data_IF_351244327208
#
_entry.id   IF_351244327208
#
_cell.length_a   1.000
_cell.length_b   1.000
_cell.length_c   1.000
_cell.angle_alpha   90.00
_cell.angle_beta   90.00
_cell.angle_gamma   90.00
#
_symmetry.space_group_name_H-M   'P 1'
#
loop_
_entity.id
_entity.type
_entity.pdbx_description
1 polymer ?
#
# COMPACT_ATOMS: atom_id res chain seq x y z
N UNK A 1 15.72 2.02 2.94
CA UNK A 1 15.57 0.95 2.32
C UNK A 1 14.70 1.30 1.76
N UNK A 2 14.16 1.71 0.80
CA UNK A 2 13.20 2.69 0.08
C UNK A 2 11.89 1.24 -0.54
N UNK A 3 11.73 0.45 0.88
CA UNK A 3 10.75 -0.85 1.25
C UNK A 3 9.05 0.11 1.63
N UNK A 4 7.94 -0.53 0.86
CA UNK A 4 6.58 -0.05 1.44
C UNK A 4 5.93 -1.24 2.06
N UNK A 5 5.20 -1.20 2.99
CA UNK A 5 4.29 -1.53 3.81
C UNK A 5 2.94 -0.98 3.92
N UNK A 6 1.89 -2.38 3.77
CA UNK A 6 0.77 -1.21 3.81
C UNK A 6 0.14 -2.19 4.93
N UNK A 7 -1.35 -1.52 6.05
CA UNK A 7 -1.99 -2.46 6.70
C UNK A 7 -3.76 -1.00 6.22
N UNK A 8 -4.24 -1.90 7.05
CA UNK A 8 -5.80 -0.56 7.19
C UNK A 8 -6.98 -1.36 6.22
N UNK A 9 -7.82 -0.48 6.08
CA UNK A 9 -8.71 -0.80 5.07
C UNK A 9 -8.81 -1.06 3.60
N UNK A 10 -8.95 -2.26 3.16
CA UNK A 10 -8.80 -2.56 2.09
C UNK A 10 -9.65 -2.32 0.55
N UNK A 11 -11.02 -1.76 0.92
CA UNK A 11 -12.08 -1.52 -0.48
C UNK A 11 -11.26 -0.47 -1.32
N UNK A 12 -11.66 -0.25 -2.68
CA UNK A 12 -11.39 0.29 -3.56
C UNK A 12 -9.79 0.00 -4.05
N UNK A 13 -9.16 -0.79 -3.34
CA UNK A 13 -8.02 -1.67 -4.02
C UNK A 13 -6.31 -0.35 -3.08
N UNK A 14 -6.82 0.06 -2.30
CA UNK A 14 -5.72 1.38 -2.25
C UNK A 14 -4.67 1.17 -1.39
N UNK A 15 -4.56 -0.52 -0.83
CA UNK A 15 -3.17 -0.66 -0.27
C UNK A 15 -2.56 -1.53 -1.22
N UNK A 16 -2.91 -1.33 -2.74
CA UNK A 16 -1.98 -2.19 -3.70
C UNK A 16 -1.49 -3.53 -3.48
N UNK A 17 -2.60 -4.27 -2.79
CA UNK A 17 -2.00 -5.71 -2.49
C UNK A 17 -3.30 -6.57 -2.44
N UNK A 18 -3.06 -7.67 -3.11
CA UNK A 18 -4.40 -8.63 -3.16
C UNK A 18 -5.21 -9.01 -1.63
N UNK A 19 -5.97 -8.56 -1.50
CA UNK A 19 -7.02 -9.05 -0.49
C UNK A 19 -8.52 -8.63 -1.23
N UNK A 20 -9.12 -9.94 -0.36
CA UNK A 20 -10.43 -10.00 -1.04
C UNK A 20 -11.53 -9.05 -0.07
N UNK A 21 -11.50 -7.61 -0.05
CA UNK A 21 -11.72 -6.66 0.30
C UNK A 21 -11.95 -6.47 2.03
N UNK A 22 -10.89 -7.46 2.42
CA UNK A 22 -10.59 -7.75 4.32
C UNK A 22 -9.15 -6.63 4.77
N UNK A 23 -9.99 -6.05 5.83
CA UNK A 23 -9.01 -5.08 6.65
C UNK A 23 -7.72 -5.85 6.79
N UNK A 24 -6.69 -5.59 6.46
CA UNK A 24 -5.21 -5.96 6.73
C UNK A 24 -4.72 -5.29 7.80
N UNK A 25 -4.85 -6.27 9.45
CA UNK A 25 -4.62 -6.23 10.52
C UNK A 25 -2.93 -5.83 10.82
N UNK A 26 -1.98 -6.52 10.16
CA UNK A 26 -0.48 -6.42 10.37
C UNK A 26 0.05 -6.15 9.26
N UNK A 27 1.12 -5.13 9.04
CA UNK A 27 1.21 -4.35 7.37
C UNK A 27 2.16 -5.69 6.73
N UNK A 28 1.67 -5.86 5.65
CA UNK A 28 2.27 -6.67 4.39
C UNK A 28 3.04 -5.90 3.68
N UNK A 29 4.31 -6.56 2.95
CA UNK A 29 4.99 -5.61 2.20
C UNK A 29 4.22 -5.51 0.69
N UNK A 30 4.14 -4.56 0.35
CA UNK A 30 3.81 -4.07 -1.11
C UNK A 30 4.82 -4.67 -2.22
N UNK A 31 5.09 -5.38 -3.43
CA UNK A 31 5.48 -5.53 -4.13
C UNK A 31 5.79 -4.29 -5.42
N UNK A 32 6.94 -3.36 -5.07
CA UNK A 32 7.20 -2.11 -5.97
C UNK A 32 8.40 -2.94 -6.99
N UNK A 33 8.21 -2.28 -8.45
CA UNK A 33 9.24 -2.54 -8.98
C UNK A 33 10.70 -1.40 -8.91
N UNK A 34 10.39 -0.30 -8.25
CA UNK A 34 11.40 0.77 -7.40
C UNK A 34 11.48 0.68 -6.40
N UNK A 35 12.53 1.11 -5.38
CA UNK A 35 12.80 1.66 -4.34
C UNK A 35 11.50 3.03 -4.22
N UNK A 36 10.91 2.94 -3.03
CA UNK A 36 10.31 4.31 -2.80
C UNK A 36 10.80 5.30 -2.50
N UNK A 37 10.92 6.39 -2.77
CA UNK A 37 11.53 8.14 -2.40
C UNK A 37 10.65 8.65 -1.53
N UNK A 38 9.10 8.66 -1.54
CA UNK A 38 8.13 8.91 -1.00
C UNK A 38 7.02 8.09 -1.23
N UNK A 39 6.05 8.73 -0.12
CA UNK A 39 4.35 8.06 -0.05
C UNK A 39 3.58 9.04 0.46
N UNK A 40 2.24 9.15 -0.28
CA UNK A 40 1.26 9.99 0.17
C UNK A 40 -0.13 8.98 0.10
N UNK A 41 -1.21 9.43 1.09
CA UNK A 41 -2.68 7.94 1.03
C UNK A 41 -3.65 9.72 0.92
N UNK A 42 -4.34 9.51 0.05
CA UNK A 42 -5.57 10.11 0.16
C UNK A 42 -6.64 9.18 0.37
N UNK A 43 -8.13 9.43 0.06
CA UNK A 43 -9.45 8.85 0.90
C UNK A 43 -8.73 7.20 0.47
N UNK A 44 -8.80 6.76 -1.15
CA UNK A 44 -9.08 5.82 -1.52
C UNK A 44 -8.15 5.58 -2.69
N UNK A 45 -6.75 5.83 -2.26
CA UNK A 45 -5.80 5.29 -3.12
C UNK A 45 -4.27 5.75 -2.25
N UNK A 46 -3.16 5.49 -2.82
CA UNK A 46 -1.73 5.38 -2.33
C UNK A 46 -1.17 5.57 -3.49
N UNK A 47 -0.44 6.67 -3.30
CA UNK A 47 0.51 7.51 -4.35
C UNK A 47 1.84 7.34 -3.45
N UNK A 48 3.07 5.90 -4.97
CA UNK A 48 4.33 5.83 -4.39
C UNK A 48 5.52 6.86 -5.64
N UNK A 49 6.08 7.75 -4.95
CA UNK A 49 7.47 8.21 -5.72
C UNK A 49 8.26 7.66 -5.79
N UNK A 50 9.33 6.52 -6.71
CA UNK A 50 10.07 5.93 -6.33
C UNK A 50 11.45 7.21 -6.85
#
# INVERSE_FOLDING_TARGET
>A
SGLVYVCGEAESGKLGIVLDFRTQLVPKPMSLSVKAANVACGGHHTLVLG
#
